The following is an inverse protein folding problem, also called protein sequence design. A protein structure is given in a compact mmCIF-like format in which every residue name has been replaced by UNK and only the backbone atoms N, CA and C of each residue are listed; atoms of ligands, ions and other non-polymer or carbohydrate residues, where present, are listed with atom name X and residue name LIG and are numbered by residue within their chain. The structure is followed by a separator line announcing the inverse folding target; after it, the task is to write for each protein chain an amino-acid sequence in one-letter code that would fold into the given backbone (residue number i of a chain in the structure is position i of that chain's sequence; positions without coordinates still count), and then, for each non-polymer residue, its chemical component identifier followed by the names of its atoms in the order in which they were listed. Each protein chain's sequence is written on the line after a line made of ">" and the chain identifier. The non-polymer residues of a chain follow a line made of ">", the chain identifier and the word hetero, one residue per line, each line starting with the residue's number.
data_IF_940630233864
#
_entry.id   IF_940630233864
#
_cell.length_a   1.000
_cell.length_b   1.000
_cell.length_c   1.000
_cell.angle_alpha   90.00
_cell.angle_beta   90.00
_cell.angle_gamma   90.00
#
_symmetry.space_group_name_H-M   'P 1'
#
loop_
_entity.id
_entity.type
_entity.pdbx_description
1 polymer ?
#
# COMPACT_ATOMS: atom_id res chain seq x y z
N UNK A 1 10.11 -23.05 -0.36
CA UNK A 1 8.97 -23.22 -2.09
C UNK A 1 8.86 -21.70 -2.61
N UNK A 2 9.45 -21.96 -3.84
CA UNK A 2 9.20 -20.61 -4.51
C UNK A 2 7.87 -19.43 -4.05
N UNK A 3 8.10 -18.75 -4.39
CA UNK A 3 6.59 -17.10 -4.81
C UNK A 3 5.45 -18.32 -5.71
N UNK A 4 4.56 -18.39 -5.11
CA UNK A 4 3.41 -18.78 -6.16
C UNK A 4 2.33 -17.45 -7.28
N UNK A 5 2.49 -17.90 -8.35
CA UNK A 5 1.91 -16.33 -9.47
C UNK A 5 0.59 -16.90 -9.34
N UNK A 6 -0.14 -16.27 -9.41
CA UNK A 6 -1.61 -16.35 -9.96
C UNK A 6 -2.03 -15.07 -10.88
N UNK A 7 -2.62 -15.14 -11.74
CA UNK A 7 -3.27 -14.01 -12.38
C UNK A 7 -4.48 -13.84 -11.58
N UNK A 8 -5.02 -12.23 -11.91
CA UNK A 8 -6.00 -12.18 -11.37
C UNK A 8 -7.30 -12.86 -11.65
N UNK A 9 -7.91 -13.67 -12.10
CA UNK A 9 -8.49 -14.33 -12.91
C UNK A 9 -8.88 -15.65 -11.92
N UNK A 10 -7.88 -15.81 -11.27
CA UNK A 10 -7.39 -17.42 -10.56
C UNK A 10 -7.98 -17.75 -9.17
N UNK A 11 -8.49 -18.49 -8.47
CA UNK A 11 -8.73 -18.96 -7.42
C UNK A 11 -8.15 -18.14 -6.31
N UNK A 12 -9.39 -17.07 -5.63
CA UNK A 12 -8.61 -16.42 -4.37
C UNK A 12 -8.54 -17.05 -3.09
N UNK A 13 -7.54 -16.26 -2.45
CA UNK A 13 -6.84 -16.68 -1.18
C UNK A 13 -7.94 -15.87 0.14
N UNK A 14 -8.46 -16.25 1.33
CA UNK A 14 -9.39 -15.38 1.88
C UNK A 14 -8.97 -14.00 2.70
N UNK A 15 -7.53 -14.02 2.29
CA UNK A 15 -6.89 -12.70 2.59
C UNK A 15 -6.19 -12.32 1.97
N UNK A 16 -6.06 -10.82 1.54
CA UNK A 16 -5.16 -10.75 0.33
C UNK A 16 -4.47 -8.95 0.76
N UNK A 17 -2.97 -9.02 0.72
CA UNK A 17 -2.49 -7.59 1.30
C UNK A 17 -2.19 -7.24 0.13
N UNK A 18 -2.84 -6.00 0.09
CA UNK A 18 -2.22 -4.91 -1.16
C UNK A 18 -1.23 -3.92 -1.49
N UNK A 19 0.08 -4.49 -2.25
CA UNK A 19 1.26 -3.53 -2.15
C UNK A 19 0.78 -2.02 -2.60
N UNK A 20 1.97 -0.86 -2.54
CA UNK A 20 1.62 0.17 -3.10
C UNK A 20 1.45 0.52 -5.01
N UNK A 21 2.09 -0.34 -5.56
CA UNK A 21 1.83 -0.68 -6.89
C UNK A 21 0.28 -0.80 -7.43
N UNK A 22 -0.21 -1.65 -6.10
CA UNK A 22 -1.81 -1.99 -7.19
C UNK A 22 -2.66 -1.18 -6.34
N UNK A 23 -2.31 -0.41 -5.08
CA UNK A 23 -3.18 0.31 -4.62
C UNK A 23 -3.21 1.81 -5.52
N UNK A 24 -2.08 2.20 -5.77
CA UNK A 24 -2.37 3.27 -7.13
C UNK A 24 -2.84 2.79 -8.11
N UNK A 25 -2.42 2.12 -8.86
CA UNK A 25 -3.34 1.53 -10.04
C UNK A 25 -4.83 1.38 -9.66
N UNK A 26 -5.39 0.54 -8.56
CA UNK A 26 -6.82 0.81 -8.37
C UNK A 26 -7.33 2.58 -8.35
N UNK A 27 -6.85 3.40 -7.99
CA UNK A 27 -7.14 4.67 -7.52
C UNK A 27 -7.29 5.76 -8.43
N UNK A 28 -5.63 5.29 -9.61
CA UNK A 28 -5.37 6.56 -10.61
C UNK A 28 -6.05 6.11 -12.06
N UNK A 29 -7.23 6.45 -12.16
CA UNK A 29 -7.77 6.41 -13.50
C UNK A 29 -7.03 6.32 -14.64
N UNK A 30 -6.05 6.71 -14.89
CA UNK A 30 -4.89 7.40 -15.76
C UNK A 30 -3.99 5.86 -15.78
N UNK A 31 -3.89 5.24 -14.78
CA UNK A 31 -2.79 4.34 -14.67
C UNK A 31 -2.94 3.18 -15.75
N UNK A 32 -2.33 3.07 -16.29
CA UNK A 32 -2.28 1.49 -17.41
C UNK A 32 -2.75 0.32 -17.02
N UNK A 33 -2.96 -0.19 -15.60
CA UNK A 33 -3.38 -1.46 -15.19
C UNK A 33 -4.88 -0.77 -14.40
N UNK A 34 -4.76 0.15 -14.75
CA UNK A 34 -6.22 0.45 -13.58
C UNK A 34 -7.08 -0.45 -13.74
N UNK A 35 -8.08 -0.61 -14.81
CA UNK A 35 -9.00 -1.33 -15.00
C UNK A 35 -8.98 -2.87 -14.34
N UNK A 36 -8.04 -3.52 -14.96
CA UNK A 36 -7.28 -5.05 -14.18
C UNK A 36 -7.54 -4.91 -12.83
N UNK A 37 -6.93 -3.75 -12.11
CA UNK A 37 -7.05 -3.59 -10.82
C UNK A 37 -8.23 -3.54 -9.71
N UNK A 38 -9.00 -2.42 -10.48
CA UNK A 38 -10.31 -2.35 -10.08
C UNK A 38 -11.13 -3.76 -10.75
N UNK A 39 -11.18 -4.54 -11.35
CA UNK A 39 -12.06 -5.21 -11.51
C UNK A 39 -11.46 -6.24 -10.68
N UNK A 40 -10.36 -6.71 -10.27
CA UNK A 40 -9.97 -7.32 -8.80
C UNK A 40 -10.18 -7.07 -7.58
N UNK A 41 -10.00 -5.60 -7.46
CA UNK A 41 -10.39 -5.03 -6.44
C UNK A 41 -11.91 -5.36 -5.57
N UNK A 42 -12.96 -5.10 -7.00
CA UNK A 42 -14.23 -5.24 -6.97
C UNK A 42 -14.65 -6.22 -6.83
N UNK A 43 -13.83 -7.74 -7.18
CA UNK A 43 -14.03 -8.88 -7.39
C UNK A 43 -13.73 -10.08 -6.01
N UNK A 44 -12.20 -9.14 -5.39
CA UNK A 44 -12.29 -9.36 -3.51
C UNK A 44 -13.35 -8.85 -3.01
N UNK A 45 -13.97 -7.82 -3.09
CA UNK A 45 -15.23 -7.38 -2.45
C UNK A 45 -16.46 -8.06 -2.67
N UNK A 46 -16.65 -8.19 -3.63
CA UNK A 46 -17.85 -9.32 -3.97
C UNK A 46 -18.03 -10.95 -3.50
N UNK A 47 -16.46 -11.35 -3.47
CA UNK A 47 -16.50 -12.75 -3.06
C UNK A 47 -15.85 -12.34 -1.17
N UNK A 48 -15.95 -11.36 -0.80
CA UNK A 48 -15.71 -11.45 0.79
C UNK A 48 -14.75 -11.72 1.05
N UNK A 49 -13.07 -11.38 0.07
CA UNK A 49 -12.10 -11.57 0.40
C UNK A 49 -11.59 -10.39 1.63
N UNK A 50 -11.27 -11.12 2.41
CA UNK A 50 -10.41 -9.72 3.50
C UNK A 50 -8.89 -8.84 2.54
N UNK A 51 -9.35 -8.20 2.35
CA UNK A 51 -8.39 -7.29 1.75
C UNK A 51 -7.52 -5.85 2.71
N UNK A 52 -6.23 -6.30 2.78
CA UNK A 52 -5.34 -5.43 3.99
C UNK A 52 -4.12 -4.49 3.05
N UNK A 53 -4.42 -3.33 3.54
CA UNK A 53 -3.05 -1.95 3.40
C UNK A 53 -2.66 -1.68 4.56
N UNK A 54 -1.31 -1.27 4.64
CA UNK A 54 -0.94 -0.82 5.61
C UNK A 54 -0.53 0.79 5.75
N UNK A 55 0.13 1.48 6.77
CA UNK A 55 0.75 2.74 6.69
C UNK A 55 1.77 3.00 5.68
N UNK A 56 2.29 1.99 5.47
CA UNK A 56 3.54 1.89 4.02
C UNK A 56 2.85 2.44 2.70
N UNK A 57 1.62 1.78 2.67
CA UNK A 57 0.77 1.72 1.54
C UNK A 57 0.27 2.93 1.38
N UNK A 58 0.00 3.43 2.36
CA UNK A 58 -1.11 4.71 2.58
C UNK A 58 0.33 5.67 2.47
N UNK A 59 1.51 6.00 2.91
CA UNK A 59 2.41 6.51 2.70
C UNK A 59 2.97 6.85 1.21
N UNK A 60 3.03 5.50 0.32
CA UNK A 60 3.62 5.68 -0.91
C UNK A 60 2.80 5.95 -2.00
N UNK A 61 1.28 6.03 -1.51
CA UNK A 61 0.13 6.43 -2.30
C UNK A 61 0.19 8.05 -2.30
N UNK A 62 0.08 8.55 -1.20
CA UNK A 62 0.31 9.60 -0.77
C UNK A 62 1.75 10.12 -1.67
N UNK A 63 2.84 9.79 -1.36
CA UNK A 63 4.26 10.81 -2.62
C UNK A 63 4.05 10.28 -3.72
N UNK A 64 3.44 9.58 -4.25
CA UNK A 64 3.20 9.23 -6.01
C UNK A 64 2.00 10.42 -6.33
N UNK A 65 1.17 10.67 -5.12
CA UNK A 65 -0.03 12.07 -5.67
C UNK A 65 0.31 12.83 -5.50
N UNK A 66 1.38 13.03 -4.24
CA UNK A 66 1.91 14.54 -4.46
C UNK A 66 2.89 14.96 -5.34
N UNK A 67 3.84 13.63 -5.90
CA UNK A 67 5.26 13.93 -7.08
C UNK A 67 4.35 14.02 -7.91
N UNK A 68 3.73 13.26 -8.32
CA UNK A 68 2.89 13.41 -9.86
C UNK A 68 2.33 15.07 -10.21
N UNK A 69 1.25 15.29 -9.24
CA UNK A 69 0.96 16.56 -9.31
C UNK A 69 1.86 18.00 -9.19
N UNK A 70 3.28 17.49 -8.30
CA UNK A 70 4.23 18.38 -8.35
C UNK A 70 4.59 18.71 -9.60
N UNK A 71 4.93 17.52 -10.33
CA UNK A 71 5.51 17.36 -11.87
C UNK A 71 4.98 18.30 -12.89
N UNK A 72 3.58 17.85 -12.72
CA UNK A 72 2.29 18.94 -13.79
C UNK A 72 2.47 20.10 -13.28
N UNK A 73 2.50 20.18 -12.36
CA UNK A 73 2.33 22.17 -12.30
C UNK A 73 3.64 22.88 -12.30
N UNK A 74 5.08 21.67 -12.10
CA UNK A 74 6.17 22.23 -12.17
C UNK A 74 6.74 22.46 -13.69
N UNK A 75 6.06 21.75 -14.35
CA UNK A 75 6.31 21.84 -15.99
C UNK A 75 5.54 22.82 -16.47
N UNK A 76 4.25 23.23 -15.84
CA UNK A 76 3.80 24.34 -16.43
C UNK A 76 4.24 25.74 -16.30
N UNK A 77 5.17 25.64 -14.67
CA UNK A 77 6.19 26.58 -14.61
C UNK A 77 8.08 26.57 -14.90
N UNK A 78 7.89 25.63 -15.54
CA UNK A 78 9.48 25.66 -15.94
C UNK A 78 10.31 25.26 -14.39
N UNK A 79 10.08 24.09 -13.77
CA UNK A 79 10.51 24.09 -12.23
C UNK A 79 10.39 22.79 -12.63
N UNK A 80 11.04 21.96 -11.64
CA UNK A 80 11.35 20.59 -11.93
C UNK A 80 10.94 20.69 -9.94
N UNK A 81 9.90 19.24 -10.48
CA UNK A 81 8.86 19.54 -8.78
C UNK A 81 9.59 19.84 -7.41
N UNK A 82 10.80 19.09 -7.21
CA UNK A 82 11.39 19.62 -5.62
C UNK A 82 11.53 20.99 -5.50
N UNK A 83 12.30 22.15 -6.93
CA UNK A 83 12.39 22.95 -6.78
C UNK A 83 11.12 23.85 -6.62
N UNK A 84 9.57 23.68 -7.57
CA UNK A 84 8.19 24.01 -6.96
C UNK A 84 7.87 23.78 -5.37
N UNK A 85 8.15 22.68 -5.03
CA UNK A 85 8.31 22.42 -3.61
C UNK A 85 8.70 23.39 -2.91
N UNK A 86 10.27 23.55 -2.95
CA UNK A 86 11.02 24.37 -1.97
C UNK A 86 10.38 26.01 -2.26
N UNK A 87 10.17 26.31 -3.47
CA UNK A 87 9.64 27.67 -3.19
C UNK A 87 8.33 27.73 -2.68
N UNK A 88 7.19 27.25 -3.10
CA UNK A 88 5.95 27.22 -3.07
C UNK A 88 5.69 26.17 -2.02
N UNK A 89 5.60 25.85 -0.67
CA UNK A 89 5.32 24.87 -0.16
C UNK A 89 4.08 24.52 0.13
N UNK A 90 3.62 25.95 -0.32
CA UNK A 90 1.47 26.20 -0.12
C UNK A 90 1.16 25.28 -1.17
N UNK A 91 1.77 24.75 -2.04
CA UNK A 91 1.07 24.04 -3.21
C UNK A 91 0.51 22.67 -2.55
N UNK A 92 1.05 22.21 -1.99
CA UNK A 92 0.80 20.84 -0.96
C UNK A 92 -0.80 20.51 -0.67
N UNK A 93 -1.14 22.03 0.27
CA UNK A 93 -2.58 22.31 0.27
C UNK A 93 -3.87 21.84 -0.79
N UNK A 94 -3.11 22.33 -1.60
CA UNK A 94 -4.26 21.66 -3.12
C UNK A 94 -3.88 20.97 -3.23
N UNK A 95 -3.11 19.31 -2.74
CA UNK A 95 -3.06 18.25 -3.25
C UNK A 95 -3.88 17.60 -2.13
N UNK A 96 -3.80 18.03 -0.98
CA UNK A 96 -4.16 16.99 0.32
C UNK A 96 -5.84 16.62 -0.18
N UNK A 97 -6.88 16.95 -0.22
CA UNK A 97 -7.91 16.81 -0.81
C UNK A 97 -7.70 15.39 -1.97
N UNK A 98 -6.50 15.80 -2.70
CA UNK A 98 -6.72 14.13 -3.80
C UNK A 98 -6.17 13.24 -2.69
N UNK A 99 -5.27 13.31 -1.91
CA UNK A 99 -4.75 12.11 -1.02
C UNK A 99 -5.67 11.91 -0.15
N UNK A 100 -6.26 12.87 0.47
CA UNK A 100 -7.73 12.28 1.36
C UNK A 100 -8.73 11.32 1.11
N UNK A 101 -8.75 11.62 -0.38
CA UNK A 101 -9.62 10.92 -1.01
C UNK A 101 -9.68 9.61 -1.91
N UNK A 102 -8.12 9.93 -2.18
CA UNK A 102 -7.48 8.18 -2.07
C UNK A 102 -7.62 7.35 -0.90
N UNK A 103 -7.28 8.14 -0.13
CA UNK A 103 -7.76 6.94 1.47
C UNK A 103 -8.49 6.77 1.63
N UNK A 104 -9.73 8.02 1.37
CA UNK A 104 -11.43 7.09 1.66
C UNK A 104 -11.85 6.21 0.44
N UNK A 105 -11.14 5.79 -0.69
CA UNK A 105 -11.55 5.35 -1.99
C UNK A 105 -11.01 3.70 -1.55
N UNK A 106 -9.73 3.72 -1.04
CA UNK A 106 -9.24 2.59 -0.59
C UNK A 106 -10.02 1.74 0.83
N UNK A 107 -10.17 2.73 1.34
CA UNK A 107 -11.12 2.45 2.85
C UNK A 107 -11.91 1.67 2.34
N UNK A 108 -12.82 1.98 1.15
CA UNK A 108 -13.91 1.39 0.39
C UNK A 108 -13.45 -0.55 0.55
N UNK A 109 -12.35 -0.70 0.31
CA UNK A 109 -12.12 -2.43 -0.24
C UNK A 109 -11.40 -3.00 0.53
N UNK A 110 -10.12 -2.59 1.14
CA UNK A 110 -9.43 -2.78 2.53
C UNK A 110 -9.43 -2.36 3.52
N UNK A 111 -9.21 -3.27 4.29
CA UNK A 111 -9.22 -2.75 5.90
C UNK A 111 -7.35 -2.30 5.98
N UNK A 112 -7.48 -1.81 7.18
CA UNK A 112 -6.03 -1.05 7.47
C UNK A 112 -5.07 -1.81 8.66
N UNK A 113 -4.23 -2.04 8.26
CA UNK A 113 -3.28 -3.06 9.15
C UNK A 113 -1.89 -2.35 9.89
N UNK A 114 -2.47 -1.67 10.88
CA UNK A 114 -0.79 -0.80 11.10
C UNK A 114 -0.06 -0.98 11.19
N UNK A 115 1.43 -0.86 10.76
CA UNK A 115 2.91 -1.05 10.80
C UNK A 115 2.84 -1.07 12.73
N UNK A 116 3.50 -1.98 13.13
CA UNK A 116 4.38 -2.14 14.63
C UNK A 116 4.62 -0.83 15.12
N UNK A 117 4.60 -0.01 14.22
CA UNK A 117 5.54 1.46 14.86
C UNK A 117 4.05 2.56 14.52
N UNK A 118 3.33 2.88 15.68
CA UNK A 118 2.03 3.20 15.28
C UNK A 118 2.26 5.05 15.42
N UNK A 119 2.89 5.98 14.77
CA UNK A 119 3.09 6.81 14.72
C UNK A 119 2.28 7.70 13.25
N UNK A 120 1.89 6.76 12.22
CA UNK A 120 1.13 7.34 11.32
C UNK A 120 -0.33 6.88 11.45
N UNK A 121 -0.81 6.21 12.23
CA UNK A 121 -2.04 6.24 12.58
C UNK A 121 -2.41 7.03 13.63
N UNK A 122 -1.56 7.95 14.62
CA UNK A 122 -1.94 8.90 15.23
C UNK A 122 -2.08 10.37 14.31
N UNK A 123 -1.68 10.35 12.80
CA UNK A 123 -1.43 11.29 11.97
C UNK A 123 -3.02 11.50 11.01
N UNK A 124 -3.39 9.80 10.90
CA UNK A 124 -4.57 9.65 10.40
C UNK A 124 -6.04 9.66 10.98
N UNK A 125 -5.58 9.16 12.36
CA UNK A 125 -6.71 9.50 13.11
C UNK A 125 -7.26 10.65 13.62
N UNK A 126 -6.57 12.00 13.58
CA UNK A 126 -6.92 13.27 13.63
C UNK A 126 -7.42 13.41 12.24
N UNK A 127 -7.94 12.75 10.81
CA UNK A 127 -8.53 13.28 10.10
C UNK A 127 -9.83 12.66 9.55
N UNK A 128 -10.85 12.10 10.94
CA UNK A 128 -11.59 11.37 11.21
C UNK A 128 -12.05 10.60 9.95
N UNK A 129 -11.38 9.91 9.52
CA UNK A 129 -11.54 8.35 8.86
C UNK A 129 -12.58 7.28 9.68
N UNK A 130 -13.82 6.74 9.01
CA UNK A 130 -14.56 6.40 9.89
C UNK A 130 -14.23 5.18 10.61
N UNK A 131 -14.47 5.21 11.44
CA UNK A 131 -13.75 4.34 13.18
C UNK A 131 -14.26 2.75 12.59
N UNK A 132 -15.10 2.38 11.61
CA UNK A 132 -16.20 1.63 11.69
C UNK A 132 -14.93 0.07 10.92
N UNK A 133 -14.09 0.48 10.44
CA UNK A 133 -12.90 -0.14 9.86
C UNK A 133 -11.59 -0.24 10.92
N UNK A 134 -11.77 0.21 12.33
CA UNK A 134 -10.82 0.10 12.91
C UNK A 134 -10.87 -1.42 14.23
N UNK A 135 -11.74 -2.08 13.64
CA UNK A 135 -12.33 -3.27 14.48
C UNK A 135 -11.73 -4.58 13.86
N UNK A 136 -10.42 -4.48 14.02
CA UNK A 136 -9.38 -6.39 14.02
C UNK A 136 -8.11 -5.76 14.87
N UNK A 137 -8.08 -4.33 15.27
CA UNK A 137 -6.37 -4.09 16.66
C UNK A 137 -6.61 -4.96 17.93
N UNK A 138 -7.23 -5.89 18.61
CA UNK A 138 -7.62 -6.44 19.22
C UNK A 138 -6.88 -7.47 19.54
N UNK A 139 -6.81 -8.64 18.24
CA UNK A 139 -5.48 -9.26 18.03
C UNK A 139 -4.29 -9.49 17.88
N UNK A 140 -4.00 -8.06 17.20
CA UNK A 140 -2.54 -8.54 17.08
C UNK A 140 -1.75 -7.46 18.24
N UNK A 141 -2.09 -7.00 18.90
CA UNK A 141 -1.79 -6.39 20.58
C UNK A 141 -0.51 -7.79 21.15
N UNK A 142 -0.88 -9.42 21.02
CA UNK A 142 -0.38 -10.02 21.30
C UNK A 142 1.07 -10.69 20.63
N UNK A 143 1.80 -10.14 19.79
CA UNK A 143 2.90 -10.44 19.12
C UNK A 143 3.95 -9.30 19.00
N UNK A 144 3.98 -8.66 20.36
CA UNK A 144 5.18 -8.21 20.87
C UNK A 144 6.18 -8.75 21.61
N UNK A 145 6.68 -9.78 20.66
CA UNK A 145 7.63 -10.39 20.91
C UNK A 145 9.05 -9.67 20.03
N UNK A 146 9.79 -8.85 20.46
CA UNK A 146 11.67 -9.00 20.25
C UNK A 146 12.25 -9.12 19.00
N UNK A 147 11.56 -8.99 18.15
CA UNK A 147 11.91 -8.39 16.53
C UNK A 147 11.68 -7.13 16.01
N UNK A 148 12.33 -6.29 15.86
CA UNK A 148 12.22 -4.99 15.27
C UNK A 148 11.80 -5.30 13.59
N UNK A 149 10.65 -4.80 13.29
CA UNK A 149 9.97 -4.88 11.47
C UNK A 149 11.16 -4.21 11.21
N UNK A 150 12.34 -3.54 10.89
CA UNK A 150 13.58 -3.21 10.53
C UNK A 150 14.61 -4.32 10.67
N UNK A 151 14.69 -5.40 11.11
CA UNK A 151 15.46 -6.44 11.53
C UNK A 151 15.12 -7.24 10.48
N UNK A 152 13.73 -7.58 10.29
CA UNK A 152 13.15 -8.83 9.71
C UNK A 152 13.32 -8.21 8.07
N UNK A 153 12.78 -6.89 8.17
CA UNK A 153 12.98 -5.68 6.17
C UNK A 153 14.88 -6.30 5.88
N UNK A 154 15.45 -5.99 6.98
CA UNK A 154 16.91 -5.73 6.72
C UNK A 154 17.33 -7.53 5.73
N UNK A 155 17.08 -8.24 6.79
CA UNK A 155 16.99 -9.48 6.19
C UNK A 155 16.59 -9.91 4.57
N UNK A 156 15.39 -9.57 4.48
CA UNK A 156 15.03 -9.75 3.43
C UNK A 156 15.21 -8.83 1.85
N UNK A 157 15.80 -7.77 2.56
CA UNK A 157 16.39 -6.76 1.41
C UNK A 157 17.95 -7.18 1.47
N UNK A 158 18.38 -8.24 2.34
CA UNK A 158 19.70 -8.93 1.95
C UNK A 158 19.78 -10.15 1.25
N UNK A 159 18.63 -10.71 1.64
CA UNK A 159 18.43 -12.28 1.11
C UNK A 159 17.43 -12.13 0.11
N UNK A 160 16.97 -11.54 -0.34
CA UNK A 160 16.19 -11.18 -1.48
C UNK A 160 16.50 -10.00 -2.73
N UNK A 161 17.65 -9.09 -2.37
CA UNK A 161 17.72 -7.35 -3.25
C UNK A 161 16.70 -6.90 -3.49
N UNK A 162 15.62 -6.79 -2.32
CA UNK A 162 14.73 -5.89 -2.61
C UNK A 162 15.08 -4.46 -1.85
N UNK A 163 13.60 -3.36 -2.24
CA UNK A 163 14.20 -2.13 -1.80
C UNK A 163 13.69 -2.55 -0.47
N UNK A 164 14.06 -1.53 0.66
CA UNK A 164 13.07 -1.49 1.60
C UNK A 164 12.18 -1.46 2.31
N UNK A 165 11.72 -0.04 1.48
CA UNK A 165 10.02 -0.47 1.15
C UNK A 165 9.37 -1.96 0.95
N UNK A 166 9.30 -2.28 -0.34
CA UNK A 166 9.41 -3.98 -0.54
C UNK A 166 9.04 -4.66 0.36
N UNK A 167 10.22 -4.62 1.27
CA UNK A 167 10.73 -5.48 2.35
C UNK A 167 10.12 -5.40 3.49
N UNK A 168 9.27 -3.96 3.63
CA UNK A 168 8.78 -3.80 4.41
C UNK A 168 6.89 -4.31 4.37
N UNK A 169 6.53 -4.15 3.36
CA UNK A 169 5.09 -4.63 2.73
C UNK A 169 5.44 -5.81 3.55
N UNK A 170 6.22 -6.30 2.26
CA UNK A 170 6.19 -8.08 2.73
C UNK A 170 6.05 -8.59 5.02
N UNK A 171 7.02 -8.08 5.47
CA UNK A 171 7.10 -8.37 6.93
C UNK A 171 6.17 -7.74 7.78
N UNK A 172 5.51 -6.49 7.27
CA UNK A 172 3.88 -5.93 7.93
C UNK A 172 2.84 -7.17 7.09
N UNK A 173 2.59 -7.52 6.16
CA UNK A 173 1.52 -8.75 6.29
C UNK A 173 1.91 -10.03 6.48
N UNK A 174 3.82 -10.60 6.50
CA UNK A 174 3.48 -11.87 7.00
C UNK A 174 3.28 -12.04 8.73
N UNK A 175 4.29 -10.85 9.44
CA UNK A 175 3.50 -10.44 10.82
C UNK A 175 1.85 -10.79 10.93
N UNK A 176 1.13 -10.62 10.51
CA UNK A 176 -0.52 -10.65 10.12
C UNK A 176 -1.04 -12.00 9.90
N UNK A 177 0.05 -12.56 9.29
CA UNK A 177 -0.63 -14.26 8.85
C UNK A 177 -1.17 -13.84 7.04
N UNK A 178 -1.32 -12.79 6.93
CA UNK A 178 -1.38 -12.81 5.46
C UNK A 178 -0.05 -13.11 4.07
N UNK A 179 -0.27 -14.36 3.52
CA UNK A 179 0.35 -14.41 2.25
C UNK A 179 0.14 -14.18 0.90
N UNK A 180 -0.63 -14.06 0.91
CA UNK A 180 -1.17 -13.65 -0.55
C UNK A 180 -1.12 -11.72 -0.75
N UNK A 181 -0.96 -11.47 -2.01
CA UNK A 181 -0.30 -10.25 -2.35
C UNK A 181 -0.91 -10.00 -3.56
N UNK A 182 -1.81 -9.00 -3.72
CA UNK A 182 -1.91 -8.46 -4.79
C UNK A 182 -0.60 -7.09 -5.14
N UNK A 183 0.14 -6.86 -6.43
CA UNK A 183 0.89 -6.19 -6.72
C UNK A 183 1.11 -6.41 -8.27
N UNK A 184 2.08 -5.02 -8.75
CA UNK A 184 2.15 -4.88 -9.97
C UNK A 184 3.71 -5.58 -10.18
N UNK A 185 4.32 -5.61 -9.31
CA UNK A 185 6.28 -5.06 -8.98
C UNK A 185 6.51 -7.08 -9.03
N UNK A 186 6.92 -7.16 -9.95
CA UNK A 186 7.98 -8.15 -10.31
C UNK A 186 9.02 -8.73 -9.42
N UNK A 187 9.34 -7.66 -8.09
CA UNK A 187 10.50 -7.72 -7.42
C UNK A 187 9.72 -8.91 -6.36
N UNK A 188 8.67 -8.63 -6.28
CA UNK A 188 7.91 -9.64 -5.13
C UNK A 188 8.41 -11.10 -5.21
N UNK A 189 8.25 -11.58 -6.91
CA UNK A 189 8.24 -12.73 -7.29
C UNK A 189 9.50 -13.71 -6.67
N UNK A 190 10.52 -12.62 -6.14
CA UNK A 190 11.89 -13.06 -5.37
C UNK A 190 11.66 -13.93 -4.41
N UNK A 191 10.59 -13.66 -3.36
CA UNK A 191 10.48 -14.01 -1.79
C UNK A 191 9.59 -15.76 -2.20
N UNK A 192 10.50 -16.39 -1.89
CA UNK A 192 9.90 -17.64 -1.07
C UNK A 192 8.63 -17.37 -0.66
N UNK A 193 8.00 -18.24 -0.72
CA UNK A 193 6.58 -19.34 -0.05
C UNK A 193 5.36 -17.60 0.50
N UNK A 194 5.21 -16.85 -0.61
CA UNK A 194 4.25 -16.02 -0.74
C UNK A 194 3.20 -16.72 -1.91
N UNK A 195 2.58 -16.04 -2.66
CA UNK A 195 1.58 -16.35 -3.29
C UNK A 195 1.33 -14.66 -4.03
N UNK A 196 1.09 -14.55 -5.23
CA UNK A 196 1.36 -13.19 -5.88
C UNK A 196 0.18 -13.56 -6.88
N UNK A 197 -0.87 -12.07 -6.68
CA UNK A 197 -2.18 -11.79 -7.72
C UNK A 197 -0.75 -10.41 -8.65
N UNK A 198 -1.62 -10.80 -9.78
CA UNK A 198 -0.78 -10.19 -10.92
C UNK A 198 -1.86 -9.94 -12.17
N UNK A 199 -1.70 -9.19 -12.50
CA UNK A 199 -2.12 -9.34 -13.85
C UNK A 199 -1.99 -9.99 -15.21
#
# INVERSE_FOLDING_TARGET
>A
MPAEIRNFHDPLEPEIYWDSSFSIAVNDANHTHHRECLEFALRCKMERVACYISDWVLNEVAFYLIRTRLELLGRQRGLYWRELLRRDPSVIDGIMPLIRNAFAELSNFALWLPSLNGQFYDLLSQWQLPPEHAIQLAASAAWSANVTLSDEAMQLVERYRLLPTDAAHIVVALSHGVRAFATLDPDFALVDGIILFMP
#
